data_IF_190332046745
#
_entry.id   IF_190332046745
#
_cell.length_a   1.000
_cell.length_b   1.000
_cell.length_c   1.000
_cell.angle_alpha   90.00
_cell.angle_beta   90.00
_cell.angle_gamma   90.00
#
_symmetry.space_group_name_H-M   'P 1'
#
loop_
_entity.id
_entity.type
_entity.pdbx_description
1 polymer ?
#
# COMPACT_ATOMS: atom_id res chain seq x y z
N UNK A 1 -4.92 -20.14 2.12
CA UNK A 1 -3.25 -19.60 1.88
C UNK A 1 -3.33 -18.20 0.97
N UNK A 2 -4.18 -17.78 0.49
CA UNK A 2 -4.23 -16.63 -0.59
C UNK A 2 -3.81 -15.50 -0.02
N UNK A 3 -4.27 -15.12 1.41
CA UNK A 3 -4.65 -13.79 2.00
C UNK A 3 -2.86 -13.35 2.60
N UNK A 4 -2.02 -14.64 3.19
CA UNK A 4 -0.65 -14.49 3.96
C UNK A 4 0.35 -14.00 2.78
N UNK A 5 0.74 -14.21 1.43
CA UNK A 5 1.52 -14.09 0.19
C UNK A 5 0.71 -12.48 0.03
N UNK A 6 -0.36 -12.29 0.03
CA UNK A 6 -0.69 -10.77 -0.63
C UNK A 6 0.06 -9.55 0.70
N UNK A 7 -0.33 -10.04 1.83
CA UNK A 7 0.28 -9.40 3.17
C UNK A 7 1.88 -9.02 3.34
N UNK A 8 2.43 -10.43 2.80
CA UNK A 8 4.08 -10.31 2.24
C UNK A 8 4.21 -9.17 1.47
N UNK A 9 3.60 -9.03 0.38
CA UNK A 9 3.71 -8.03 -1.01
C UNK A 9 3.75 -7.13 -0.21
N UNK A 10 2.39 -6.51 0.09
CA UNK A 10 2.30 -5.27 0.68
C UNK A 10 3.44 -4.87 1.86
N UNK A 11 3.69 -5.79 2.44
CA UNK A 11 5.17 -5.68 3.45
C UNK A 11 6.32 -5.25 2.61
N UNK A 12 6.56 -6.34 1.92
CA UNK A 12 7.79 -5.69 0.93
C UNK A 12 7.78 -4.54 -0.07
N UNK A 13 6.61 -3.88 0.18
CA UNK A 13 6.76 -2.59 -0.30
C UNK A 13 6.95 -1.52 0.45
N UNK A 14 6.52 -1.50 1.74
CA UNK A 14 6.59 -1.01 2.86
C UNK A 14 8.18 -0.91 3.62
N UNK A 15 8.34 -1.88 3.51
CA UNK A 15 9.42 -1.89 4.31
C UNK A 15 10.66 -2.50 3.72
N UNK A 16 11.56 -1.75 3.73
CA UNK A 16 13.30 -2.00 2.84
C UNK A 16 13.78 -3.18 3.11
N UNK A 17 13.81 -2.87 4.63
CA UNK A 17 14.88 -4.18 5.36
C UNK A 17 14.20 -5.61 5.40
N UNK A 18 12.64 -5.49 5.30
CA UNK A 18 12.05 -7.10 4.95
C UNK A 18 12.23 -7.35 3.56
N UNK A 19 12.21 -6.32 2.15
CA UNK A 19 12.24 -6.91 1.08
C UNK A 19 14.03 -7.03 1.23
N UNK A 20 15.04 -6.39 1.71
CA UNK A 20 16.46 -6.84 1.76
C UNK A 20 17.01 -8.36 2.24
N UNK A 21 16.17 -8.76 2.74
CA UNK A 21 16.07 -9.97 3.79
C UNK A 21 15.27 -11.05 3.12
N UNK A 22 14.81 -10.56 2.22
CA UNK A 22 13.89 -11.71 1.23
C UNK A 22 15.12 -12.26 -0.11
N UNK A 23 15.22 -13.37 -0.34
CA UNK A 23 16.49 -14.78 -1.22
C UNK A 23 16.03 -13.82 -2.78
N UNK A 24 16.84 -13.50 -3.24
CA UNK A 24 16.50 -13.40 -5.16
C UNK A 24 15.50 -13.96 -5.77
N UNK A 25 15.19 -15.04 -5.64
CA UNK A 25 14.19 -15.80 -6.02
C UNK A 25 12.60 -15.51 -5.52
N UNK A 26 12.41 -14.96 -3.99
CA UNK A 26 11.56 -14.29 -3.22
C UNK A 26 11.19 -12.81 -3.94
N UNK A 27 12.25 -12.26 -4.42
CA UNK A 27 11.84 -10.70 -4.84
C UNK A 27 11.71 -10.66 -6.02
N UNK A 28 12.10 -11.42 -6.69
CA UNK A 28 11.70 -11.81 -8.28
C UNK A 28 10.32 -11.80 -8.43
N UNK A 29 9.47 -12.83 -7.26
CA UNK A 29 8.21 -13.09 -7.35
C UNK A 29 7.41 -11.72 -7.04
N UNK A 30 8.05 -10.89 -6.61
CA UNK A 30 7.53 -9.25 -6.03
C UNK A 30 6.97 -8.32 -7.25
N UNK A 31 5.71 -7.97 -7.61
CA UNK A 31 6.23 -7.08 -8.57
C UNK A 31 6.00 -5.72 -8.21
N UNK A 32 6.80 -5.15 -9.00
CA UNK A 32 6.92 -4.19 -9.35
C UNK A 32 5.68 -2.77 -8.15
N UNK A 33 6.34 -1.76 -7.01
CA UNK A 33 5.48 -1.24 -6.33
C UNK A 33 4.18 -0.41 -7.32
N UNK A 34 3.11 -0.69 -7.21
CA UNK A 34 2.04 0.28 -7.96
C UNK A 34 1.85 1.69 -8.44
N UNK A 35 2.53 1.88 -7.24
CA UNK A 35 2.35 3.65 -6.21
C UNK A 35 3.89 4.23 -7.16
N UNK A 36 4.75 3.19 -7.78
CA UNK A 36 6.29 3.90 -8.06
C UNK A 36 6.83 4.77 -7.16
N UNK A 37 8.05 4.89 -7.79
CA UNK A 37 8.72 5.99 -7.52
C UNK A 37 7.52 7.46 -7.49
N UNK A 38 6.88 8.07 -7.29
CA UNK A 38 6.33 9.17 -7.67
C UNK A 38 6.40 10.58 -6.34
N UNK A 39 7.54 11.50 -6.72
CA UNK A 39 7.60 12.90 -5.86
C UNK A 39 6.11 12.91 -5.93
N UNK A 40 5.67 13.62 -5.28
CA UNK A 40 4.41 14.15 -4.61
C UNK A 40 4.67 15.63 -4.44
N UNK A 41 4.88 16.89 -5.11
CA UNK A 41 4.72 18.06 -4.87
C UNK A 41 4.39 18.82 -3.40
N UNK A 42 4.01 19.55 -3.09
CA UNK A 42 3.13 19.95 -2.00
C UNK A 42 1.82 20.31 -2.91
N UNK A 43 1.81 21.11 -3.47
CA UNK A 43 0.64 21.48 -4.42
C UNK A 43 0.07 20.25 -4.83
N UNK A 44 0.46 18.84 -5.27
CA UNK A 44 -0.52 17.81 -5.52
C UNK A 44 -0.86 17.45 -4.20
N UNK A 45 -0.17 17.49 -3.20
CA UNK A 45 -0.41 17.19 -1.68
C UNK A 45 -1.78 17.86 -1.37
N UNK A 46 -1.57 19.37 -1.45
CA UNK A 46 -2.38 20.34 -0.91
C UNK A 46 -4.12 19.48 -1.57
N UNK A 47 -4.30 19.31 -2.72
CA UNK A 47 -5.69 18.79 -3.30
C UNK A 47 -6.26 17.46 -3.49
N UNK A 48 -4.83 16.84 -2.55
CA UNK A 48 -5.47 15.15 -2.08
C UNK A 48 -6.70 14.90 -1.07
N UNK A 49 -7.10 14.39 -1.60
CA UNK A 49 -8.60 14.12 -0.93
C UNK A 49 -8.93 13.06 -0.39
N UNK A 50 -8.95 12.09 1.06
CA UNK A 50 -9.93 10.82 0.83
C UNK A 50 -11.36 10.46 0.23
N UNK A 51 -11.73 9.68 -0.04
CA UNK A 51 -12.79 9.21 -0.45
C UNK A 51 -13.85 9.31 1.14
N UNK A 52 -14.88 9.86 0.78
CA UNK A 52 -15.94 9.67 2.20
C UNK A 52 -16.38 8.79 1.87
N UNK A 53 -16.71 7.79 2.34
CA UNK A 53 -17.68 6.48 2.38
C UNK A 53 -18.76 7.01 2.57
N UNK A 54 -19.80 7.47 1.30
CA UNK A 54 -21.17 7.79 2.09
C UNK A 54 -21.28 7.11 3.36
N UNK A 55 -21.06 7.70 4.36
CA UNK A 55 -21.82 7.09 5.78
C UNK A 55 -23.07 6.93 5.34
N UNK A 56 -23.38 5.43 5.23
CA UNK A 56 -24.43 4.69 5.40
C UNK A 56 -24.86 4.97 6.89
N UNK A 57 -25.24 5.56 7.41
CA UNK A 57 -26.19 5.57 9.25
C UNK A 57 -25.73 4.40 9.91
N UNK A 58 -25.00 3.20 9.30
CA UNK A 58 -24.93 2.07 10.55
C UNK A 58 -24.11 2.54 11.51
N UNK A 59 -22.78 3.60 11.68
CA UNK A 59 -21.94 3.49 12.43
C UNK A 59 -21.96 4.50 12.85
N UNK A 60 -23.07 5.40 13.10
CA UNK A 60 -23.40 6.30 14.33
C UNK A 60 -24.73 5.89 15.04
N UNK A 61 -25.02 5.44 15.63
CA UNK A 61 -25.57 5.23 16.75
C UNK A 61 -26.13 7.07 17.18
N UNK A 62 -26.67 7.19 16.19
CA UNK A 62 -27.75 8.87 16.73
C UNK A 62 -29.04 8.09 16.48
#
# INVERSE_FOLDING_TARGET
MSDSVKSEIIRAWKDEEFRNNLSESERDLIPANPAGILELTDEVLGVASGGLAAASCDWCSC
#
